data_IF_900993244069
#
_entry.id   IF_900993244069
#
_cell.length_a   1.000
_cell.length_b   1.000
_cell.length_c   1.000
_cell.angle_alpha   90.00
_cell.angle_beta   90.00
_cell.angle_gamma   90.00
#
_symmetry.space_group_name_H-M   'P 1'
#
loop_
_entity.id
_entity.type
_entity.pdbx_description
1 polymer ?
#
# COMPACT_ATOMS: atom_id res chain seq x y z
N UNK A 1 -4.58 -12.15 -0.53
CA UNK A 1 -6.01 -12.29 -0.05
C UNK A 1 -6.57 -11.42 -1.14
N UNK A 2 -7.68 -11.76 -1.25
CA UNK A 2 -8.72 -10.72 -2.18
C UNK A 2 -8.90 -9.45 -1.39
N UNK A 3 -9.51 -8.19 -1.91
CA UNK A 3 -9.95 -7.05 -1.53
C UNK A 3 -11.05 -7.24 -0.60
N UNK A 4 -12.06 -7.96 -1.18
CA UNK A 4 -13.53 -7.96 0.08
C UNK A 4 -13.06 -8.49 1.01
N UNK A 5 -12.70 -9.94 1.31
CA UNK A 5 -12.18 -10.28 2.50
C UNK A 5 -10.94 -9.19 3.30
N UNK A 6 -10.04 -8.44 2.83
CA UNK A 6 -8.39 -7.90 2.99
C UNK A 6 -9.79 -6.12 4.34
N UNK A 7 -10.74 -5.95 3.56
CA UNK A 7 -11.83 -4.56 3.87
C UNK A 7 -12.08 -4.79 4.82
N UNK A 8 -12.35 -6.84 5.16
CA UNK A 8 -12.97 -6.97 6.67
C UNK A 8 -12.37 -7.06 7.19
N UNK A 9 -11.13 -7.31 7.43
CA UNK A 9 -10.16 -7.44 8.59
C UNK A 9 -10.39 -6.33 9.71
N UNK A 10 -10.05 -6.30 10.57
CA UNK A 10 -10.18 -5.17 11.79
C UNK A 10 -8.80 -4.78 11.94
N UNK A 11 -9.12 -3.44 12.25
CA UNK A 11 -8.34 -2.04 11.74
C UNK A 11 -8.00 -1.91 10.76
N UNK A 12 -8.11 -3.03 9.31
CA UNK A 12 -7.71 -2.57 8.09
C UNK A 12 -8.52 -1.15 7.47
N UNK A 13 -9.62 -1.07 7.57
CA UNK A 13 -10.20 0.14 7.00
C UNK A 13 -9.56 1.31 7.71
N UNK A 14 -9.07 1.32 8.56
CA UNK A 14 -8.33 2.55 9.59
C UNK A 14 -6.99 2.91 8.72
N UNK A 15 -6.34 1.67 8.44
CA UNK A 15 -4.58 1.81 7.92
C UNK A 15 -4.90 2.38 6.79
N UNK A 16 -5.95 1.68 5.74
CA UNK A 16 -6.32 2.59 4.45
C UNK A 16 -6.83 3.76 4.24
N UNK A 17 -7.52 4.45 5.07
CA UNK A 17 -7.50 5.62 5.28
C UNK A 17 -6.69 6.48 5.69
N UNK A 18 -6.16 5.83 6.51
CA UNK A 18 -4.09 6.74 7.36
C UNK A 18 -3.58 6.73 5.89
N UNK A 19 -3.07 5.42 4.86
CA UNK A 19 -2.83 5.51 4.04
C UNK A 19 -3.16 6.61 3.05
N UNK A 20 -4.44 6.56 2.55
CA UNK A 20 -4.84 7.77 1.82
C UNK A 20 -4.66 8.96 2.35
N UNK A 21 -4.84 9.32 3.39
CA UNK A 21 -4.79 10.51 3.71
C UNK A 21 -3.37 11.16 3.38
N UNK A 22 -2.30 9.85 4.11
CA UNK A 22 -0.97 10.54 3.79
C UNK A 22 -0.35 10.67 2.31
N UNK A 23 -0.83 9.94 1.47
CA UNK A 23 -0.95 10.25 -0.16
C UNK A 23 -1.50 11.50 -0.46
N UNK A 24 -2.87 12.07 -0.04
CA UNK A 24 -3.48 13.64 -0.40
C UNK A 24 -2.37 14.82 0.62
N UNK A 25 -1.82 14.54 1.61
CA UNK A 25 -1.08 15.27 1.97
C UNK A 25 0.02 15.36 1.07
N UNK A 26 1.16 14.37 0.74
CA UNK A 26 2.59 14.32 -0.04
C UNK A 26 1.43 15.40 -1.48
N UNK A 27 0.44 14.65 -2.00
CA UNK A 27 0.20 15.27 -3.25
C UNK A 27 -0.07 16.87 -3.32
N UNK A 28 -0.72 17.39 -1.64
CA UNK A 28 -1.10 18.59 -1.54
C UNK A 28 0.44 19.52 -1.71
N UNK A 29 1.63 19.04 -0.81
CA UNK A 29 2.52 19.58 -0.44
C UNK A 29 3.36 19.88 -2.01
N UNK A 30 3.28 18.69 -2.87
CA UNK A 30 3.54 18.82 -4.23
C UNK A 30 2.97 19.89 -5.67
N UNK A 31 2.34 20.51 -4.44
CA UNK A 31 1.02 20.95 -5.51
C UNK A 31 0.30 20.63 -6.37
N UNK A 32 -0.13 18.96 -6.42
CA UNK A 32 -1.26 18.42 -6.85
C UNK A 32 -2.78 18.14 -6.11
N UNK A 33 -3.37 18.95 -7.52
CA UNK A 33 -4.69 18.85 -6.79
C UNK A 33 -5.39 17.58 -7.59
N UNK A 34 -5.61 16.89 -6.40
CA UNK A 34 -6.49 15.76 -6.57
C UNK A 34 -7.96 15.87 -6.43
N UNK A 35 -8.89 15.37 -7.76
CA UNK A 35 -9.89 15.84 -8.06
C UNK A 35 -10.93 14.52 -7.28
N UNK A 36 -12.16 15.06 -6.47
CA UNK A 36 -13.01 14.18 -5.75
C UNK A 36 -12.53 13.46 -4.44
N UNK A 37 -13.49 12.77 -3.95
CA UNK A 37 -13.24 11.95 -2.73
C UNK A 37 -12.78 10.52 -2.98
N UNK A 38 -11.13 10.87 -3.06
CA UNK A 38 -10.58 9.58 -2.81
C UNK A 38 -10.66 8.28 -2.07
N UNK A 39 -10.94 8.69 -1.02
CA UNK A 39 -11.76 8.13 0.24
C UNK A 39 -12.75 6.61 -0.54
N UNK A 40 -13.62 7.57 -0.78
CA UNK A 40 -15.07 7.04 -1.23
C UNK A 40 -14.74 5.75 -2.79
N UNK A 41 -13.36 6.54 -3.85
CA UNK A 41 -13.52 6.07 -5.02
C UNK A 41 -11.94 5.02 -4.24
N UNK A 42 -11.55 4.58 -3.09
CA UNK A 42 -11.02 3.48 -2.64
C UNK A 42 -12.00 2.66 -2.54
N UNK A 43 -12.67 2.83 -1.30
CA UNK A 43 -14.03 2.37 -0.88
C UNK A 43 -14.59 1.35 -2.29
N UNK A 44 -14.94 1.91 -3.16
CA UNK A 44 -15.95 1.73 -4.11
C UNK A 44 -14.85 0.53 -4.89
N UNK A 45 -13.75 0.41 -4.74
CA UNK A 45 -12.64 -0.52 -5.46
C UNK A 45 -12.86 -1.77 -4.51
N UNK A 46 -12.96 -1.68 -3.28
CA UNK A 46 -13.08 -2.88 -2.85
C UNK A 46 -14.70 -3.42 -2.70
N UNK A 47 -15.13 -2.86 -3.05
CA UNK A 47 -16.80 -3.78 -3.88
C UNK A 47 -17.04 -3.93 -4.35
N UNK A 48 -16.50 -3.33 -5.97
CA UNK A 48 -16.73 -3.44 -7.31
C UNK A 48 -15.66 -4.65 -7.56
N UNK A 49 -14.69 -4.67 -7.15
CA UNK A 49 -13.44 -5.81 -7.60
C UNK A 49 -13.33 -7.10 -5.93
N UNK A 50 -14.41 -6.73 -5.34
CA UNK A 50 -14.10 -8.06 -4.19
C UNK A 50 -13.26 -9.21 -4.18
N UNK A 51 -12.81 -9.96 -5.36
CA UNK A 51 -12.57 -11.17 -5.70
C UNK A 51 -10.66 -10.45 -6.49
N UNK A 52 -10.59 -9.59 -6.30
CA UNK A 52 -9.45 -9.23 -7.30
C UNK A 52 -8.45 -8.99 -6.00
N UNK A 53 -7.14 -9.06 -6.65
CA UNK A 53 -5.91 -9.12 -5.63
C UNK A 53 -4.87 -8.41 -6.08
N UNK A 54 -4.11 -7.79 -4.98
CA UNK A 54 -3.15 -6.87 -5.39
C UNK A 54 -2.04 -7.97 -6.78
N UNK A 55 -1.49 -6.64 -7.45
CA UNK A 55 -0.64 -7.10 -8.17
C UNK A 55 0.88 -7.62 -7.13
N UNK A 56 1.34 -6.64 -6.23
CA UNK A 56 2.59 -6.71 -5.30
C UNK A 56 1.99 -8.11 -4.24
N UNK A 57 0.47 -8.49 -3.91
CA UNK A 57 0.66 -9.52 -3.38
C UNK A 57 0.82 -11.28 -4.24
N UNK A 58 0.40 -10.75 -5.85
CA UNK A 58 0.84 -11.79 -6.70
C UNK A 58 2.35 -11.58 -7.00
N UNK A 59 3.26 -10.91 -6.78
CA UNK A 59 4.37 -10.82 -7.29
C UNK A 59 5.10 -11.41 -5.90
N UNK A 60 4.82 -10.98 -4.66
CA UNK A 60 5.64 -11.86 -3.44
C UNK A 60 5.14 -13.45 -3.47
N UNK A 61 4.01 -13.96 -3.94
CA UNK A 61 3.04 -15.23 -4.17
C UNK A 61 4.36 -15.87 -5.37
N UNK A 62 4.58 -15.46 -6.09
CA UNK A 62 5.51 -15.61 -6.71
C UNK A 62 6.96 -15.20 -6.74
N UNK A 63 7.44 -14.47 -5.93
CA UNK A 63 8.63 -14.13 -5.53
C UNK A 63 9.78 -13.51 -6.83
N UNK A 64 8.48 -12.60 -6.95
CA UNK A 64 9.02 -11.48 -8.42
C UNK A 64 9.02 -10.22 -7.35
N UNK A 65 10.32 -9.50 -7.73
CA UNK A 65 10.60 -8.20 -7.01
C UNK A 65 8.89 -7.43 -7.19
N UNK A 66 8.32 -7.26 -6.29
CA UNK A 66 7.18 -6.14 -6.57
C UNK A 66 7.56 -4.50 -7.21
N UNK A 67 6.49 -3.95 -7.16
CA UNK A 67 6.61 -2.34 -7.34
C UNK A 67 6.34 -1.54 -6.42
N UNK A 68 6.49 -2.07 -4.92
CA UNK A 68 6.27 -1.59 -3.77
C UNK A 68 7.56 -0.04 -3.87
N UNK A 69 8.62 0.15 -4.13
CA UNK A 69 9.84 0.88 -4.30
C UNK A 69 9.07 2.05 -5.04
N UNK A 70 8.67 2.00 -6.09
CA UNK A 70 7.82 3.00 -6.95
C UNK A 70 6.10 3.42 -6.45
N UNK A 71 5.47 2.65 -5.42
CA UNK A 71 4.27 3.06 -4.75
C UNK A 71 4.44 3.85 -3.47
N UNK A 72 4.56 2.69 -2.06
CA UNK A 72 4.63 3.21 -0.98
C UNK A 72 5.83 3.91 -0.76
N UNK A 73 7.10 3.08 -1.16
CA UNK A 73 8.51 3.67 -1.40
C UNK A 73 8.62 5.23 -2.00
N UNK A 74 7.80 5.85 -2.96
CA UNK A 74 7.82 7.24 -3.61
C UNK A 74 6.78 7.93 -2.83
N UNK A 75 6.12 7.43 -2.25
CA UNK A 75 5.13 8.43 -1.08
C UNK A 75 6.25 9.07 0.08
N UNK A 76 6.65 7.55 0.62
CA UNK A 76 7.98 8.24 1.53
C UNK A 76 8.99 9.39 1.73
N UNK A 77 9.47 8.75 0.31
CA UNK A 77 10.53 9.51 -0.11
C UNK A 77 9.97 11.33 -0.65
N UNK A 78 8.94 11.43 -1.23
CA UNK A 78 8.64 12.77 -1.25
C UNK A 78 7.97 13.34 0.30
N UNK A 79 7.49 12.44 0.85
CA UNK A 79 7.14 12.88 2.72
C UNK A 79 8.34 13.67 2.97
N UNK A 80 9.88 12.62 2.92
CA UNK A 80 10.58 13.09 3.56
C UNK A 80 10.88 14.47 3.37
N UNK A 81 11.37 14.56 2.09
CA UNK A 81 11.86 16.15 0.92
C UNK A 81 10.94 16.78 1.66
N UNK A 82 9.57 16.68 1.93
CA UNK A 82 8.39 17.60 1.91
C UNK A 82 8.29 18.15 3.51
N UNK A 83 8.83 17.20 4.37
CA UNK A 83 8.67 17.12 5.86
C UNK A 83 7.00 16.86 6.27
N UNK A 84 6.73 15.94 5.52
CA UNK A 84 5.11 15.21 5.59
C UNK A 84 5.35 13.82 6.39
N UNK A 85 5.11 13.70 7.27
CA UNK A 85 4.93 12.28 7.72
C UNK A 85 3.96 11.66 6.92
N UNK A 86 4.75 10.04 6.60
CA UNK A 86 4.42 8.89 5.74
C UNK A 86 4.64 7.61 6.55
N UNK A 87 3.63 7.33 7.78
CA UNK A 87 4.38 6.53 8.74
C UNK A 87 3.31 5.16 8.13
N UNK A 88 2.33 5.40 8.12
CA UNK A 88 1.40 3.79 7.41
C UNK A 88 1.90 3.65 6.05
N UNK A 89 2.46 4.52 5.01
CA UNK A 89 2.87 4.09 3.84
C UNK A 89 4.57 3.59 4.35
N UNK A 90 4.84 3.85 5.61
CA UNK A 90 6.66 3.27 5.86
C UNK A 90 6.68 1.99 6.15
N UNK A 91 5.63 1.70 7.25
CA UNK A 91 5.61 0.73 7.58
C UNK A 91 5.15 -0.87 6.37
N UNK A 92 4.19 -0.43 5.76
CA UNK A 92 3.91 -1.31 4.42
C UNK A 92 4.93 -1.39 3.71
N UNK A 93 5.55 -0.39 3.34
CA UNK A 93 7.14 -0.50 2.32
C UNK A 93 7.85 -1.40 3.11
N UNK A 94 8.22 -0.99 4.32
CA UNK A 94 9.55 -1.81 5.02
C UNK A 94 8.86 -3.56 5.25
N UNK A 95 7.72 -3.57 5.38
CA UNK A 95 6.76 -5.15 5.12
C UNK A 95 7.06 -5.82 4.31
N UNK A 96 6.95 -5.33 3.02
CA UNK A 96 6.60 -5.90 1.42
C UNK A 96 8.15 -6.18 1.15
N UNK A 97 9.23 -5.26 1.32
CA UNK A 97 10.92 -5.36 1.43
C UNK A 97 11.33 -6.50 2.01
N UNK A 98 10.62 -6.82 3.45
CA UNK A 98 11.46 -7.54 4.23
C UNK A 98 10.69 -9.25 3.65
N UNK A 99 9.74 -8.79 2.99
CA UNK A 99 8.67 -10.38 2.55
C UNK A 99 9.94 -10.78 1.37
N UNK A 100 10.34 -9.62 0.27
CA UNK A 100 10.98 -9.49 -0.82
C UNK A 100 12.29 -10.31 -0.58
N UNK A 101 12.61 -10.07 0.53
CA UNK A 101 14.27 -10.18 0.72
C UNK A 101 14.07 -11.63 1.68
N UNK A 102 13.19 -12.21 1.85
CA UNK A 102 13.45 -13.63 2.88
C UNK A 102 13.54 -14.78 2.15
N UNK A 103 14.68 -15.16 2.18
CA UNK A 103 15.48 -16.28 1.49
C UNK A 103 14.20 -17.47 1.86
N UNK A 104 13.83 -18.63 0.94
CA UNK A 104 13.80 -20.05 1.39
C UNK A 104 13.60 -20.30 2.52
N UNK A 105 13.39 -20.16 4.00
CA UNK A 105 12.71 -20.94 4.82
C UNK A 105 12.41 -22.58 4.51
N UNK A 106 12.98 -23.52 4.42
CA UNK A 106 13.34 -25.11 4.63
C UNK A 106 13.06 -26.25 2.84
N UNK A 107 14.03 -26.20 2.28
CA UNK A 107 14.13 -27.49 1.50
C UNK A 107 14.88 -28.12 3.12
N UNK A 108 14.27 -28.47 4.31
CA UNK A 108 15.27 -29.55 4.71
C UNK A 108 14.85 -30.76 4.70
N UNK A 109 16.10 -31.70 3.96
CA UNK A 109 15.79 -32.94 3.49
C UNK A 109 15.50 -34.00 5.10
#
# INVERSE_FOLDING_TARGET
MPYGRLAQGEGVSGVMRDVVRECLAVAQGEGVIVPGDVWEAVQQIAQTMPGQRSSTAQDLAHRKRSEIDHLNGYIVGKGEALGIATPANRVLHALVKLLESRPETGAVS
#
